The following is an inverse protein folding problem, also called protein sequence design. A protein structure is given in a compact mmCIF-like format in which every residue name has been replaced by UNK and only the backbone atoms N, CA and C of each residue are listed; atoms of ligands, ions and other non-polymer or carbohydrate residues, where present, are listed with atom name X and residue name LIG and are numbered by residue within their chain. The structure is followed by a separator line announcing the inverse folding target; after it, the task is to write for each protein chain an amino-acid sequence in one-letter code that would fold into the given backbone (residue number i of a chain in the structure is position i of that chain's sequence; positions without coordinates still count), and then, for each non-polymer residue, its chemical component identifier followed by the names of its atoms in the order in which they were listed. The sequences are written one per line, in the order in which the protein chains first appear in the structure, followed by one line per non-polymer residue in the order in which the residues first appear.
data_IF_524852867547
#
_entry.id   IF_524852867547
#
_cell.length_a   1.000
_cell.length_b   1.000
_cell.length_c   1.000
_cell.angle_alpha   90.00
_cell.angle_beta   90.00
_cell.angle_gamma   90.00
#
_symmetry.space_group_name_H-M   'P 1'
#
loop_
_entity.id
_entity.type
_entity.pdbx_description
1 polymer ?
#
# COMPACT_ATOMS: atom_id res chain seq x y z
N UNK A 1 14.29 19.47 -5.84
CA UNK A 1 13.27 18.41 -6.30
C UNK A 1 12.46 18.98 -5.03
N UNK A 2 10.96 18.49 -5.26
CA UNK A 2 10.19 19.31 -4.32
C UNK A 2 9.74 17.87 -3.13
N UNK A 3 9.19 18.16 -1.77
CA UNK A 3 9.48 17.26 -1.07
C UNK A 3 8.46 16.28 -1.07
N UNK A 4 8.13 15.34 -0.46
CA UNK A 4 7.07 14.72 -0.18
C UNK A 4 6.82 14.42 1.53
N UNK A 5 5.33 13.95 1.31
CA UNK A 5 5.05 13.88 3.04
C UNK A 5 4.16 12.69 3.05
N UNK A 6 4.27 12.14 3.97
CA UNK A 6 3.33 10.30 4.08
C UNK A 6 2.49 10.85 5.48
N UNK A 7 1.05 10.55 5.60
CA UNK A 7 0.71 11.18 6.30
C UNK A 7 -0.17 9.31 6.48
N UNK A 8 0.32 9.03 7.96
CA UNK A 8 -0.71 7.91 8.38
C UNK A 8 -2.21 8.12 9.06
N UNK A 9 -2.85 8.41 8.19
CA UNK A 9 -4.26 8.47 8.18
C UNK A 9 -5.43 8.08 8.95
N UNK A 10 -4.71 7.58 9.91
CA UNK A 10 -5.63 6.59 10.97
C UNK A 10 -6.32 7.29 11.46
N UNK A 11 -7.46 8.42 11.50
CA UNK A 11 -8.32 9.00 11.77
C UNK A 11 -9.81 8.52 11.19
N UNK A 12 -10.78 8.22 11.53
CA UNK A 12 -12.15 8.17 11.47
C UNK A 12 -12.36 9.59 10.82
N UNK A 13 -13.16 9.36 9.71
CA UNK A 13 -13.39 10.39 8.50
C UNK A 13 -14.91 11.22 8.76
N UNK A 14 -14.93 11.31 10.15
CA UNK A 14 -16.21 12.08 10.54
C UNK A 14 -16.14 13.63 9.75
N UNK A 15 -17.25 14.31 9.85
CA UNK A 15 -17.60 15.36 9.45
C UNK A 15 -16.35 16.24 9.99
N UNK A 16 -15.46 17.04 8.67
CA UNK A 16 -14.45 17.82 9.18
C UNK A 16 -12.92 17.16 9.70
N UNK A 17 -12.44 15.96 9.93
CA UNK A 17 -11.71 15.20 10.58
C UNK A 17 -10.49 15.36 9.27
N UNK A 18 -11.02 15.21 8.36
CA UNK A 18 -9.79 15.17 7.03
C UNK A 18 -9.58 16.33 6.33
N UNK A 19 -10.28 17.43 7.00
CA UNK A 19 -10.56 18.78 6.25
C UNK A 19 -9.06 18.86 6.02
N UNK A 20 -8.05 19.32 7.49
CA UNK A 20 -6.50 19.25 7.48
C UNK A 20 -5.76 18.70 6.47
N UNK A 21 -5.60 17.64 6.41
CA UNK A 21 -4.96 17.10 4.58
C UNK A 21 -5.56 17.73 3.28
N UNK A 22 -6.77 18.05 3.37
CA UNK A 22 -7.38 18.57 2.23
C UNK A 22 -6.98 19.75 1.98
N UNK A 23 -6.79 20.77 3.19
CA UNK A 23 -6.21 22.17 2.89
C UNK A 23 -4.71 22.04 2.61
N UNK A 24 -4.14 21.42 3.05
CA UNK A 24 -2.77 21.22 3.36
C UNK A 24 -2.19 20.74 1.78
N UNK A 25 -2.60 19.75 1.28
CA UNK A 25 -2.63 19.39 -0.04
C UNK A 25 -2.83 20.78 -1.30
N UNK A 26 -4.01 21.30 -0.69
CA UNK A 26 -4.47 22.51 -1.67
C UNK A 26 -3.29 23.46 -1.82
N UNK A 27 -2.97 24.17 -0.40
CA UNK A 27 -2.27 25.21 -0.22
C UNK A 27 -0.75 24.92 -0.54
N UNK A 28 -0.57 23.34 -0.58
CA UNK A 28 1.28 23.08 -0.88
C UNK A 28 1.25 22.15 -2.24
N UNK A 29 0.59 22.59 -3.46
CA UNK A 29 0.31 21.98 -4.37
C UNK A 29 1.94 21.55 -5.12
N UNK A 30 3.05 21.71 -4.96
CA UNK A 30 4.75 21.51 -5.08
C UNK A 30 4.79 20.61 -4.72
N UNK A 31 3.78 19.78 -3.22
CA UNK A 31 4.66 18.90 -2.77
C UNK A 31 3.54 17.41 -2.34
N UNK A 32 4.00 16.42 -2.95
CA UNK A 32 3.45 15.26 -3.11
C UNK A 32 3.15 14.28 -1.47
N UNK A 33 1.86 14.34 -0.98
CA UNK A 33 1.12 13.69 -0.38
C UNK A 33 1.12 12.07 -0.69
N UNK A 34 1.13 11.41 0.57
CA UNK A 34 0.93 9.88 0.02
C UNK A 34 0.37 9.44 1.76
N UNK A 35 -0.92 9.71 1.48
CA UNK A 35 -1.79 8.97 2.49
C UNK A 35 -2.59 7.70 2.78
N UNK A 36 -1.97 6.98 3.62
CA UNK A 36 -2.36 6.13 4.01
C UNK A 36 -3.40 5.74 4.89
N UNK A 37 -4.42 4.79 3.95
CA UNK A 37 -5.73 4.72 4.63
C UNK A 37 -5.77 3.30 5.34
N UNK A 38 -6.68 3.13 6.57
CA UNK A 38 -6.52 2.44 7.65
C UNK A 38 -7.90 2.34 8.09
N UNK A 39 -8.71 1.44 7.53
CA UNK A 39 -10.23 1.16 8.38
C UNK A 39 -10.25 0.64 9.59
N UNK A 40 -9.58 -0.65 9.80
CA UNK A 40 -9.23 -1.52 10.73
C UNK A 40 -8.19 -2.39 10.27
N UNK A 41 -6.86 -2.00 11.05
CA UNK A 41 -5.74 -2.85 10.81
C UNK A 41 -6.01 -3.36 9.26
N UNK A 42 -6.43 -2.61 8.20
CA UNK A 42 -7.35 -3.28 7.00
C UNK A 42 -8.04 -2.24 6.33
N UNK A 43 -8.74 -2.93 5.29
CA UNK A 43 -9.63 -2.35 4.63
C UNK A 43 -11.13 -2.60 5.41
N UNK A 44 -11.32 -3.50 6.47
CA UNK A 44 -12.30 -3.55 7.19
C UNK A 44 -13.11 -4.79 6.89
N UNK A 45 -14.45 -5.31 7.53
CA UNK A 45 -15.24 -6.01 7.41
C UNK A 45 -15.84 -6.61 6.30
N UNK A 46 -16.27 -5.62 5.65
CA UNK A 46 -17.43 -5.47 4.21
C UNK A 46 -15.95 -5.23 3.18
N UNK A 47 -17.31 -5.36 2.43
CA UNK A 47 -16.91 -5.98 0.86
C UNK A 47 -16.38 -4.03 0.33
N UNK A 48 -16.89 -3.38 0.81
CA UNK A 48 -17.14 -1.89 0.45
C UNK A 48 -16.66 -1.05 2.15
N UNK A 49 -16.05 0.19 1.77
CA UNK A 49 -16.22 1.10 3.02
C UNK A 49 -17.53 1.53 3.38
N UNK A 50 -17.27 2.26 4.55
CA UNK A 50 -18.46 3.14 5.06
C UNK A 50 -18.54 4.09 3.98
N UNK A 51 -19.58 4.64 3.83
CA UNK A 51 -20.06 5.91 3.25
C UNK A 51 -19.21 7.24 3.58
N UNK A 52 -18.25 7.40 4.47
CA UNK A 52 -17.86 8.59 5.47
C UNK A 52 -16.61 7.83 4.98
N UNK A 53 -16.14 7.01 4.85
CA UNK A 53 -14.71 6.64 4.09
C UNK A 53 -15.28 6.63 2.58
N UNK A 54 -15.77 6.09 1.98
CA UNK A 54 -16.14 6.56 0.42
C UNK A 54 -15.93 8.06 0.26
N UNK A 55 -16.50 8.79 0.58
CA UNK A 55 -16.73 10.30 0.49
C UNK A 55 -15.34 10.54 1.24
N UNK A 56 -15.08 10.67 1.67
CA UNK A 56 -14.04 11.25 2.36
C UNK A 56 -12.74 10.85 1.27
N UNK A 57 -12.27 9.66 0.83
CA UNK A 57 -11.45 9.22 0.12
C UNK A 57 -11.95 9.71 -1.63
N UNK A 58 -13.04 10.32 -1.82
CA UNK A 58 -13.37 10.35 -3.22
C UNK A 58 -12.65 11.59 -3.37
N UNK A 59 -12.91 12.85 -2.15
CA UNK A 59 -12.09 14.31 -1.99
C UNK A 59 -10.57 13.83 -2.06
N UNK A 60 -9.41 12.86 -1.25
CA UNK A 60 -8.44 13.07 -1.46
C UNK A 60 -7.82 12.40 -2.74
N UNK A 61 -8.46 11.35 -3.11
CA UNK A 61 -8.65 11.21 -4.55
C UNK A 61 -8.67 12.15 -5.84
N UNK A 62 -9.59 13.32 -5.38
CA UNK A 62 -9.74 14.10 -6.86
C UNK A 62 -8.43 15.53 -6.93
N UNK A 63 -7.09 15.09 -5.51
CA UNK A 63 -6.62 16.46 -5.52
C UNK A 63 -5.19 15.79 -6.76
N UNK A 64 -4.80 16.54 -7.12
CA UNK A 64 -3.92 15.41 -8.24
C UNK A 64 -2.64 15.60 -7.39
N UNK A 65 -2.24 15.73 -6.42
CA UNK A 65 -0.87 15.90 -5.71
C UNK A 65 -1.23 15.17 -4.34
N UNK A 66 -1.97 14.08 -4.28
CA UNK A 66 -2.32 13.17 -2.94
C UNK A 66 -2.56 11.81 -3.79
N UNK A 67 -1.62 10.85 -3.45
CA UNK A 67 -1.51 9.68 -3.46
C UNK A 67 -2.56 8.55 -2.42
N UNK A 68 -3.62 8.10 -2.20
CA UNK A 68 -3.80 7.41 -1.27
C UNK A 68 -3.12 5.80 -1.27
N UNK A 69 -3.15 5.22 -0.27
CA UNK A 69 -2.48 3.68 -0.45
C UNK A 69 -3.02 2.78 0.80
N UNK A 70 -3.45 1.73 0.62
CA UNK A 70 -4.27 0.81 1.47
C UNK A 70 -3.55 0.16 2.65
N UNK A 71 -3.73 0.31 3.72
CA UNK A 71 -2.73 -0.08 4.74
C UNK A 71 -3.05 -1.96 5.23
N UNK A 72 -2.16 -2.57 5.09
CA UNK A 72 -1.51 -3.74 4.91
C UNK A 72 -0.80 -4.66 6.15
N UNK A 73 -0.99 -4.90 7.44
CA UNK A 73 -0.28 -5.54 8.31
C UNK A 73 0.53 -6.78 7.98
N UNK A 74 1.31 -7.54 7.73
CA UNK A 74 1.91 -8.48 7.77
C UNK A 74 2.21 -9.61 9.23
N UNK A 75 2.51 -8.88 10.31
CA UNK A 75 3.08 -9.40 11.62
C UNK A 75 4.33 -10.20 11.15
N UNK A 76 5.66 -9.36 10.85
CA UNK A 76 6.76 -9.88 10.65
C UNK A 76 6.45 -11.11 9.87
N UNK A 77 6.12 -11.16 8.55
CA UNK A 77 5.83 -12.57 7.78
C UNK A 77 4.92 -13.76 8.17
N UNK A 78 4.51 -13.44 9.82
CA UNK A 78 3.75 -14.29 10.16
C UNK A 78 2.16 -14.67 10.13
N UNK A 79 1.88 -13.25 9.83
CA UNK A 79 -0.26 -13.58 9.52
C UNK A 79 -0.11 -14.06 8.55
N UNK A 80 -1.49 -15.01 8.51
CA UNK A 80 -1.59 -15.88 7.18
C UNK A 80 -1.61 -15.36 5.61
N UNK A 81 -0.92 -15.98 4.94
CA UNK A 81 -0.53 -14.96 3.55
C UNK A 81 -1.88 -15.10 2.83
N UNK A 82 -3.07 -15.72 2.96
CA UNK A 82 -4.35 -15.57 2.12
C UNK A 82 -5.44 -14.53 2.70
N UNK A 83 -5.05 -14.71 3.79
CA UNK A 83 -5.63 -13.31 4.50
C UNK A 83 -5.35 -11.77 4.11
N UNK A 84 -4.00 -11.71 3.94
CA UNK A 84 -2.91 -10.64 3.17
C UNK A 84 -3.64 -10.43 1.97
N UNK A 85 -3.50 -11.28 1.15
CA UNK A 85 -4.09 -11.77 -0.48
C UNK A 85 -5.37 -11.12 -0.30
N UNK A 86 -6.65 -11.56 0.34
CA UNK A 86 -7.64 -11.17 0.77
C UNK A 86 -7.60 -9.58 0.85
N UNK A 87 -7.49 -8.94 2.14
CA UNK A 87 -7.52 -7.41 1.95
C UNK A 87 -6.85 -6.91 0.79
N UNK A 88 -5.77 -7.20 0.24
CA UNK A 88 -4.69 -6.17 -1.03
C UNK A 88 -6.17 -6.46 -2.20
N UNK A 89 -6.99 -7.97 -2.25
CA UNK A 89 -8.45 -8.09 -3.33
C UNK A 89 -9.59 -7.24 -2.84
N UNK A 90 -9.79 -6.60 -1.79
CA UNK A 90 -10.42 -5.84 -1.05
C UNK A 90 -10.74 -4.44 -1.72
N UNK A 91 -8.86 -3.82 -1.38
CA UNK A 91 -8.68 -2.39 -1.94
C UNK A 91 -8.73 -2.55 -3.52
N UNK A 92 -8.46 -3.51 -3.94
CA UNK A 92 -8.59 -3.31 -5.40
C UNK A 92 -10.16 -3.21 -6.06
N UNK A 93 -10.78 -4.29 -4.94
CA UNK A 93 -12.54 -4.12 -5.70
C UNK A 93 -13.13 -3.06 -5.52
N UNK A 94 -12.20 -1.86 -4.53
CA UNK A 94 -12.91 -1.13 -4.32
C UNK A 94 -12.98 0.23 -5.61
N UNK A 95 -11.84 0.04 -6.08
CA UNK A 95 -11.36 0.55 -7.65
C UNK A 95 -12.49 0.12 -8.53
N UNK A 96 -12.67 -0.69 -8.47
CA UNK A 96 -13.56 -1.75 -9.70
C UNK A 96 -14.63 -1.23 -9.55
N UNK A 97 -15.27 -0.71 -8.72
CA UNK A 97 -16.80 -0.87 -7.33
C UNK A 97 -16.71 0.41 -8.04
N UNK A 98 -16.15 1.45 -7.41
CA UNK A 98 -16.21 3.03 -8.03
C UNK A 98 -14.49 3.39 -8.20
N UNK A 99 -14.42 3.99 -9.39
CA UNK A 99 -12.90 4.79 -9.89
C UNK A 99 -12.39 5.94 -9.08
N UNK A 100 -13.60 6.38 -8.13
CA UNK A 100 -13.48 7.65 -7.18
C UNK A 100 -12.81 7.25 -5.76
N UNK A 101 -13.02 5.87 -5.69
CA UNK A 101 -12.41 5.26 -4.63
C UNK A 101 -11.04 4.67 -4.64
N UNK A 102 -10.63 4.35 -5.99
CA UNK A 102 -9.53 3.38 -6.45
C UNK A 102 -7.89 4.40 -5.45
N UNK A 103 -7.87 3.42 -4.55
CA UNK A 103 -6.28 3.81 -4.22
C UNK A 103 -5.32 3.24 -5.25
N UNK A 104 -4.24 4.02 -4.90
CA UNK A 104 -3.22 4.08 -5.81
C UNK A 104 -2.02 2.62 -5.24
N UNK A 105 -2.17 1.89 -4.50
CA UNK A 105 -1.30 0.88 -3.85
C UNK A 105 -1.13 0.15 -2.39
N UNK A 106 -0.41 -0.05 -2.18
CA UNK A 106 -0.59 -0.95 -0.35
C UNK A 106 0.61 -0.39 0.54
N UNK A 107 0.39 -0.08 1.55
CA UNK A 107 1.17 -0.29 2.84
C UNK A 107 1.99 -1.21 3.60
N UNK A 108 2.39 -2.00 3.37
CA UNK A 108 3.35 -3.10 3.79
C UNK A 108 3.53 -3.01 4.81
N UNK A 109 2.75 -3.47 6.44
CA UNK A 109 3.31 -2.82 7.70
C UNK A 109 3.76 -3.88 8.39
N UNK A 110 4.44 -3.42 9.62
CA UNK A 110 5.47 -4.54 9.85
C UNK A 110 6.06 -5.64 9.29
N UNK A 111 7.02 -5.64 8.20
CA UNK A 111 7.88 -6.50 7.79
C UNK A 111 9.20 -6.70 8.90
N UNK A 112 9.30 -7.89 7.99
CA UNK A 112 10.36 -8.45 9.01
C UNK A 112 11.85 -7.57 8.75
N UNK A 113 13.19 -8.09 10.22
CA UNK A 113 14.15 -6.91 10.12
C UNK A 113 15.28 -7.59 9.53
N UNK A 114 14.82 -9.15 9.44
CA UNK A 114 16.03 -9.86 8.98
C UNK A 114 15.82 -10.54 8.23
N UNK A 115 16.81 -11.18 7.58
CA UNK A 115 16.31 -11.98 5.75
C UNK A 115 16.05 -13.75 6.31
N UNK A 116 14.79 -13.65 5.70
CA UNK A 116 14.71 -15.46 5.81
C UNK A 116 14.10 -15.67 4.13
N UNK A 117 14.53 -16.98 3.56
CA UNK A 117 13.82 -17.00 2.70
C UNK A 117 12.48 -16.72 2.68
N UNK A 118 11.79 -17.83 3.54
CA UNK A 118 10.20 -17.80 3.61
C UNK A 118 9.63 -16.86 3.08
N UNK A 119 10.43 -15.37 4.09
CA UNK A 119 9.55 -14.19 4.44
C UNK A 119 10.20 -13.61 3.04
N UNK A 120 11.22 -13.63 2.04
CA UNK A 120 11.58 -13.07 0.79
C UNK A 120 10.32 -13.37 -0.04
N UNK A 121 9.71 -15.01 -0.10
CA UNK A 121 8.54 -15.31 -0.99
C UNK A 121 7.22 -14.80 -0.35
N UNK A 122 7.36 -15.07 0.37
CA UNK A 122 6.15 -14.13 1.07
C UNK A 122 5.72 -12.42 0.93
N UNK A 123 6.50 -12.14 1.04
CA UNK A 123 6.31 -10.34 0.25
C UNK A 123 6.81 -10.30 -1.16
N UNK A 124 7.06 -11.14 -2.07
CA UNK A 124 7.41 -11.11 -3.07
C UNK A 124 5.44 -11.56 -3.95
N UNK A 125 5.12 -12.45 -3.06
CA UNK A 125 3.93 -12.85 -3.16
C UNK A 125 2.71 -11.78 -3.25
N UNK A 126 3.01 -10.70 -2.06
CA UNK A 126 2.49 -9.32 -1.86
C UNK A 126 2.64 -8.80 -2.72
N UNK A 127 4.22 -8.46 -3.42
CA UNK A 127 4.60 -7.61 -4.13
C UNK A 127 3.56 -8.08 -5.92
N UNK A 128 3.46 -9.04 -6.05
CA UNK A 128 3.32 -9.73 -6.98
C UNK A 128 1.47 -9.41 -6.73
N UNK A 129 0.91 -9.58 -6.28
CA UNK A 129 -0.43 -9.33 -6.14
C UNK A 129 -1.44 -7.89 -6.11
N UNK A 130 -0.14 -7.13 -5.53
CA UNK A 130 0.02 -5.59 -5.47
C UNK A 130 -0.19 -5.04 -7.37
N UNK A 131 0.76 -5.72 -8.24
CA UNK A 131 0.51 -5.46 -9.35
C UNK A 131 -0.30 -5.90 -10.13
N UNK A 132 -0.69 -6.96 -9.66
CA UNK A 132 -1.77 -7.55 -10.47
C UNK A 132 -3.05 -7.53 -10.59
N UNK A 133 -3.47 -6.18 -9.39
CA UNK A 133 -4.54 -5.94 -9.02
C UNK A 133 -5.03 -4.65 -10.26
N UNK A 134 -6.31 -4.83 -10.62
CA UNK A 134 -6.70 -4.43 -11.66
C UNK A 134 -7.48 -2.83 -10.92
N UNK A 135 -7.64 -2.96 -9.80
CA UNK A 135 -8.69 -1.54 -9.85
C UNK A 135 -7.84 -0.61 -8.63
N UNK A 136 -6.64 -1.61 -8.44
CA UNK A 136 -5.47 -0.17 -8.06
C UNK A 136 -4.83 0.76 -9.33
N UNK A 137 -5.43 2.15 -9.04
CA UNK A 137 -4.74 2.91 -10.23
C UNK A 137 -3.28 3.28 -10.51
N UNK A 138 -2.12 2.80 -9.73
CA UNK A 138 -1.19 2.50 -9.53
C UNK A 138 -0.77 1.22 -9.00
N UNK A 139 0.65 0.82 -9.06
CA UNK A 139 0.86 -0.60 -7.69
C UNK A 139 1.97 -0.70 -7.05
N UNK A 140 1.55 1.12 -6.72
CA UNK A 140 2.42 1.32 -5.92
C UNK A 140 2.76 0.69 -3.85
N UNK A 141 4.07 0.64 -4.26
CA UNK A 141 4.37 -0.17 -2.83
C UNK A 141 4.87 1.11 -1.92
N UNK A 142 4.44 1.54 -0.66
CA UNK A 142 4.69 2.39 0.12
C UNK A 142 5.97 2.15 1.05
N UNK A 143 6.26 0.77 1.29
CA UNK A 143 7.63 0.07 1.65
C UNK A 143 8.24 -0.74 0.92
N UNK A 144 9.28 -0.01 0.37
CA UNK A 144 10.14 -0.79 -0.86
C UNK A 144 10.72 -1.88 -0.05
N UNK A 145 10.24 -3.17 -1.02
CA UNK A 145 10.30 -4.52 -0.32
C UNK A 145 11.40 -4.84 -0.55
N UNK A 146 12.53 -4.11 -1.53
CA UNK A 146 13.80 -4.03 -2.35
C UNK A 146 14.83 -4.17 -1.10
N UNK A 147 14.77 -3.33 0.49
CA UNK A 147 15.34 -3.60 1.45
C UNK A 147 15.92 -5.26 1.80
N UNK A 148 15.48 -6.24 1.36
CA UNK A 148 15.74 -7.74 1.76
C UNK A 148 16.76 -8.57 0.39
N UNK A 149 17.11 -7.73 -0.94
CA UNK A 149 18.09 -7.99 -1.67
C UNK A 149 19.19 -7.95 -1.43
N UNK A 150 19.99 -6.80 -0.61
CA UNK A 150 21.34 -6.66 -0.40
C UNK A 150 22.67 -7.67 0.33
N UNK A 151 21.33 -9.04 0.15
CA UNK A 151 22.52 -10.16 0.89
C UNK A 151 22.74 -11.32 0.12
N UNK A 152 22.00 -11.09 -1.30
CA UNK A 152 22.44 -11.94 -2.69
C UNK A 152 24.19 -12.31 -2.72
N UNK A 153 25.01 -13.58 -1.99
CA UNK A 153 26.51 -13.42 -2.42
C UNK A 153 26.26 -13.90 -3.97
N UNK A 154 27.50 -12.55 -4.98
CA UNK A 154 27.51 -13.01 -6.46
C UNK A 154 27.42 -14.42 -6.64
N UNK A 155 26.52 -14.94 -7.77
CA UNK A 155 26.72 -15.71 -8.16
C UNK A 155 27.86 -16.16 -8.71
N UNK A 156 28.73 -17.23 -8.27
CA UNK A 156 29.81 -17.43 -8.53
C UNK A 156 29.92 -18.64 -10.13
N UNK A 157 30.43 -18.23 -11.10
CA UNK A 157 30.47 -18.74 -12.42
C UNK A 157 30.75 -20.35 -12.23
N UNK A 158 29.79 -20.92 -12.90
CA UNK A 158 29.80 -21.81 -13.00
C UNK A 158 30.90 -22.83 -14.35
N UNK A 159 32.03 -23.03 -13.27
CA UNK A 159 33.56 -23.72 -13.85
C UNK A 159 32.75 -24.78 -15.09
N UNK A 160 33.44 -25.22 -15.96
CA UNK A 160 33.05 -26.38 -16.96
C UNK A 160 33.80 -27.17 -16.25
N UNK A 161 33.85 -28.14 -15.85
CA UNK A 161 34.86 -29.26 -15.92
C UNK A 161 34.39 -29.89 -17.27
N UNK A 162 35.41 -29.97 -18.22
CA UNK A 162 35.88 -31.00 -18.81
C UNK A 162 36.47 -32.01 -18.36
N UNK A 163 36.07 -33.31 -18.59
CA UNK A 163 36.63 -34.43 -18.90
C UNK A 163 36.38 -35.28 -19.89
#
# INVERSE_FOLDING_TARGET
MNGSVIVPLYIYPSVGAWTPIYNMASAYPQLQFTAIVNIYNGPGEGALPSKEYSQAMGILNSLINVRTIGYVATSWCTRNLSSVLDEIAAYSFWGEYDSSMAIHGIFVDETPTQYVPDHVTYLQTISQAVHESPGLRDDYIGKPISFISVLLPFRAPIETQTL
#
